data_IF_113577966295
#
_entry.id   IF_113577966295
#
_cell.length_a   1.000
_cell.length_b   1.000
_cell.length_c   1.000
_cell.angle_alpha   90.00
_cell.angle_beta   90.00
_cell.angle_gamma   90.00
#
_symmetry.space_group_name_H-M   'P 1'
#
loop_
_entity.id
_entity.type
_entity.pdbx_description
1 polymer ?
#
# COMPACT_ATOMS: atom_id res chain seq x y z
N UNK A 1 15.08 -65.91 20.19
CA UNK A 1 14.45 -64.40 20.92
C UNK A 1 15.10 -63.72 19.84
N UNK A 2 14.12 -63.36 18.75
CA UNK A 2 14.47 -62.54 17.52
C UNK A 2 14.38 -60.91 17.95
N UNK A 3 15.77 -60.46 18.47
CA UNK A 3 15.88 -58.67 18.76
C UNK A 3 15.22 -57.81 16.99
N UNK A 4 14.02 -57.40 17.43
CA UNK A 4 13.92 -56.72 16.46
C UNK A 4 14.10 -54.53 16.99
N UNK A 5 14.77 -54.50 16.47
CA UNK A 5 16.02 -53.20 16.41
C UNK A 5 14.73 -52.11 16.02
N UNK A 6 14.18 -51.45 16.60
CA UNK A 6 13.34 -50.22 16.43
C UNK A 6 14.02 -49.19 15.68
N UNK A 7 14.11 -48.84 14.85
CA UNK A 7 15.31 -47.33 14.10
C UNK A 7 14.03 -46.02 14.54
N UNK A 8 14.53 -45.42 15.96
CA UNK A 8 14.05 -43.91 15.70
C UNK A 8 14.43 -43.33 14.54
N UNK A 9 13.66 -42.45 13.57
CA UNK A 9 14.14 -41.53 12.91
C UNK A 9 13.89 -40.39 13.31
N UNK A 10 14.42 -39.70 14.20
CA UNK A 10 14.13 -38.16 14.32
C UNK A 10 14.02 -37.40 13.08
N UNK A 11 13.12 -36.98 12.99
CA UNK A 11 12.74 -35.24 11.99
C UNK A 11 13.28 -34.72 12.69
N UNK A 12 14.53 -33.76 12.45
CA UNK A 12 14.71 -32.43 12.47
C UNK A 12 14.03 -31.80 12.12
N UNK A 13 12.86 -30.85 12.02
CA UNK A 13 12.45 -29.97 11.56
C UNK A 13 13.07 -28.87 11.19
N UNK A 14 13.90 -28.74 10.60
CA UNK A 14 14.06 -27.33 9.53
C UNK A 14 13.50 -26.02 9.95
N UNK A 15 13.64 -25.63 10.91
CA UNK A 15 12.81 -24.07 11.01
C UNK A 15 13.39 -23.23 9.82
N UNK A 16 12.52 -23.45 8.81
CA UNK A 16 12.41 -22.07 7.47
C UNK A 16 13.04 -21.02 8.19
N UNK A 17 13.78 -20.06 8.08
CA UNK A 17 13.74 -19.18 8.03
C UNK A 17 13.02 -18.27 6.97
N UNK A 18 11.84 -17.18 7.74
CA UNK A 18 10.69 -16.33 7.48
C UNK A 18 11.96 -15.53 6.16
N UNK A 19 11.51 -15.72 4.58
CA UNK A 19 12.03 -14.80 3.58
C UNK A 19 12.04 -13.32 3.74
N UNK A 20 12.85 -12.14 3.51
CA UNK A 20 12.65 -10.73 3.57
C UNK A 20 11.74 -10.28 2.59
N UNK A 21 10.50 -10.39 3.49
CA UNK A 21 9.32 -9.47 2.51
C UNK A 21 9.57 -8.20 1.48
N UNK A 22 10.21 -7.34 2.73
CA UNK A 22 10.47 -6.10 2.58
C UNK A 22 11.95 -5.67 1.83
N UNK A 23 12.74 -6.65 1.11
CA UNK A 23 13.93 -6.82 0.55
C UNK A 23 13.28 -6.47 -0.98
N UNK A 24 14.06 -6.01 -1.90
CA UNK A 24 14.57 -5.90 -3.75
C UNK A 24 13.23 -5.31 -3.96
N UNK A 25 13.26 -3.68 -3.01
CA UNK A 25 12.38 -2.55 -3.54
C UNK A 25 11.22 -2.83 -4.33
N UNK A 26 9.68 -3.61 -2.86
CA UNK A 26 9.12 -4.23 -3.65
C UNK A 26 8.11 -3.15 -3.42
N UNK A 27 7.30 -3.33 -4.95
CA UNK A 27 6.51 -2.52 -5.38
C UNK A 27 4.93 -2.99 -5.80
N UNK A 28 3.66 -2.32 -5.23
CA UNK A 28 2.51 -2.71 -5.71
C UNK A 28 1.42 -2.05 -6.39
N UNK A 29 1.15 -2.33 -7.19
CA UNK A 29 -0.17 -1.94 -8.18
C UNK A 29 -1.22 -2.00 -7.96
N UNK A 30 -2.16 -1.29 -7.28
CA UNK A 30 -3.36 -1.48 -7.14
C UNK A 30 -4.61 -0.79 -7.76
N UNK A 31 -5.64 -1.05 -8.03
CA UNK A 31 -6.50 -0.39 -8.69
C UNK A 31 -7.75 -0.29 -7.90
N UNK A 32 -8.41 0.69 -7.33
CA UNK A 32 -9.94 0.66 -7.19
C UNK A 32 -10.69 1.35 -7.50
N UNK A 33 -12.05 1.44 -7.03
CA UNK A 33 -13.52 1.79 -7.87
C UNK A 33 -14.49 1.64 -6.22
N UNK A 34 -14.46 3.20 -5.98
CA UNK A 34 -14.97 3.54 -4.98
C UNK A 34 -16.65 4.54 -4.88
N UNK A 35 -17.42 4.46 -4.54
CA UNK A 35 -18.74 5.50 -4.74
C UNK A 35 -18.32 6.54 -3.82
N UNK A 36 -18.20 7.36 -4.71
CA UNK A 36 -17.94 9.01 -3.91
C UNK A 36 -19.80 9.88 -3.78
N UNK A 37 -19.99 10.77 -3.53
CA UNK A 37 -21.34 10.82 -2.79
C UNK A 37 -22.39 10.74 -4.23
N UNK A 38 -23.17 9.90 -4.40
CA UNK A 38 -23.70 9.27 -5.19
C UNK A 38 -24.81 10.54 -6.44
N UNK A 39 -24.51 10.36 -7.53
CA UNK A 39 -23.84 9.37 -8.45
C UNK A 39 -22.71 9.17 -8.95
N UNK A 40 -21.52 9.85 -8.01
CA UNK A 40 -20.09 9.71 -8.27
C UNK A 40 -19.36 8.67 -8.13
N UNK A 41 -18.46 8.40 -9.23
CA UNK A 41 -17.52 7.06 -8.95
C UNK A 41 -16.09 7.85 -8.78
N UNK A 42 -15.16 7.23 -8.21
CA UNK A 42 -13.75 7.38 -7.94
C UNK A 42 -13.09 6.50 -8.51
N UNK A 43 -12.25 6.54 -9.77
CA UNK A 43 -11.48 4.92 -10.03
C UNK A 43 -10.23 5.51 -9.49
N UNK A 44 -8.73 4.66 -9.05
CA UNK A 44 -7.91 5.13 -8.65
C UNK A 44 -7.14 3.95 -8.94
N UNK A 45 -6.09 4.40 -9.71
CA UNK A 45 -5.02 3.20 -9.89
C UNK A 45 -3.35 4.02 -9.56
N UNK A 46 -2.94 3.09 -8.47
CA UNK A 46 -1.67 3.44 -7.72
C UNK A 46 -1.03 2.81 -7.31
N UNK A 47 0.40 3.28 -6.88
CA UNK A 47 1.44 2.25 -6.36
C UNK A 47 1.56 2.42 -4.93
N UNK A 48 1.88 1.37 -4.39
CA UNK A 48 2.85 1.12 -3.08
C UNK A 48 4.76 0.91 -3.40
N UNK A 49 5.38 1.63 -2.59
CA UNK A 49 6.79 1.57 -3.16
C UNK A 49 7.50 1.56 -1.56
N UNK A 50 8.22 0.66 -0.99
CA UNK A 50 9.57 1.00 -0.01
C UNK A 50 10.12 2.70 -0.47
N UNK A 51 10.41 2.99 0.44
CA UNK A 51 11.06 4.48 1.06
C UNK A 51 11.95 4.65 1.84
N UNK A 52 12.85 3.76 2.00
CA UNK A 52 14.03 3.63 3.33
C UNK A 52 13.01 3.60 4.65
N UNK A 53 13.82 3.59 5.65
CA UNK A 53 13.34 3.48 7.02
C UNK A 53 13.34 4.79 8.25
N UNK A 54 12.60 4.31 9.09
CA UNK A 54 11.86 4.97 10.16
C UNK A 54 12.41 4.35 11.76
N UNK A 55 12.89 4.83 12.82
CA UNK A 55 13.35 4.76 13.97
C UNK A 55 12.53 4.51 14.64
N UNK A 56 11.57 3.68 15.42
CA UNK A 56 10.22 4.10 16.51
C UNK A 56 10.87 2.81 18.14
N UNK A 57 10.99 4.12 18.94
CA UNK A 57 11.30 3.11 20.10
C UNK A 57 12.49 2.23 20.04
N UNK A 58 14.04 2.33 18.79
CA UNK A 58 14.53 1.26 18.62
C UNK A 58 14.49 0.32 17.41
N UNK A 59 13.34 0.32 17.18
CA UNK A 59 12.79 -0.99 16.13
C UNK A 59 12.73 -0.39 14.74
N UNK A 60 13.33 -0.42 13.60
CA UNK A 60 13.49 0.25 12.36
C UNK A 60 12.39 -0.35 11.71
N UNK A 61 11.36 0.34 11.13
CA UNK A 61 9.87 0.45 10.30
C UNK A 61 10.42 0.99 8.96
N UNK A 62 9.89 0.20 8.07
CA UNK A 62 10.32 0.36 6.69
C UNK A 62 9.30 1.64 6.08
N UNK A 63 9.42 2.68 5.60
CA UNK A 63 8.30 3.18 5.34
C UNK A 63 7.98 2.97 3.56
N UNK A 64 6.42 3.02 3.74
CA UNK A 64 5.32 2.73 2.59
C UNK A 64 4.77 4.14 1.86
N UNK A 65 5.26 4.60 0.37
CA UNK A 65 4.50 5.95 -0.28
C UNK A 65 3.55 5.34 -0.69
N UNK A 66 2.47 5.94 -1.55
CA UNK A 66 1.59 5.81 -2.33
C UNK A 66 1.92 6.80 -3.39
N UNK A 67 1.54 6.65 -4.47
CA UNK A 67 1.38 7.42 -5.75
C UNK A 67 0.71 7.20 -6.35
N UNK A 68 -0.48 7.62 -7.43
CA UNK A 68 -0.80 7.56 -8.55
C UNK A 68 -2.19 8.65 -9.04
N UNK A 69 -2.89 8.44 -9.47
CA UNK A 69 -4.00 8.81 -10.11
C UNK A 69 -5.70 8.53 -9.57
N UNK A 70 -6.53 9.21 -9.72
CA UNK A 70 -7.73 9.07 -9.51
C UNK A 70 -8.42 9.65 -10.83
N UNK A 71 -9.84 8.89 -10.86
CA UNK A 71 -10.66 9.64 -12.21
C UNK A 71 -12.02 9.62 -11.47
N UNK A 72 -12.22 11.01 -11.70
CA UNK A 72 -13.82 11.55 -11.00
C UNK A 72 -14.74 11.32 -12.18
N UNK A 73 -15.98 9.92 -12.02
CA UNK A 73 -16.93 9.80 -13.11
C UNK A 73 -18.84 10.04 -12.97
N UNK A 74 -19.35 11.20 -12.84
CA UNK A 74 -20.72 11.17 -12.84
C UNK A 74 -21.51 10.03 -13.23
N UNK A 75 -22.21 9.43 -13.12
CA UNK A 75 -22.78 8.01 -13.33
C UNK A 75 -24.36 8.51 -13.99
N UNK A 76 -25.15 9.85 -13.53
CA UNK A 76 -26.18 10.15 -13.53
C UNK A 76 -26.58 10.45 -14.71
N UNK A 77 -27.81 10.35 -15.67
CA UNK A 77 -28.23 10.98 -16.91
C UNK A 77 -28.60 12.60 -16.60
N UNK A 78 -28.29 13.20 -15.04
CA UNK A 78 -28.81 14.60 -14.87
C UNK A 78 -27.42 15.49 -14.81
N UNK A 79 -27.99 16.75 -15.43
CA UNK A 79 -26.56 17.19 -15.06
C UNK A 79 -25.29 17.17 -14.32
N UNK A 80 -24.05 17.01 -14.71
CA UNK A 80 -22.63 16.75 -14.50
C UNK A 80 -22.73 17.75 -13.04
N UNK A 81 -22.37 16.87 -12.29
CA UNK A 81 -21.96 17.84 -10.84
C UNK A 81 -20.25 18.23 -11.33
N UNK A 82 -20.18 19.38 -11.25
CA UNK A 82 -18.15 20.09 -11.74
C UNK A 82 -17.60 19.17 -10.65
N UNK A 83 -17.47 19.33 -9.13
CA UNK A 83 -16.79 18.20 -8.50
C UNK A 83 -16.99 16.80 -8.97
N UNK A 84 -17.71 16.21 -9.59
CA UNK A 84 -18.00 15.08 -10.06
C UNK A 84 -16.82 14.63 -11.20
N UNK A 85 -15.61 15.42 -11.67
CA UNK A 85 -15.11 14.59 -13.05
C UNK A 85 -13.48 15.64 -12.92
N UNK A 86 -13.16 14.43 -14.03
CA UNK A 86 -11.48 14.81 -14.08
C UNK A 86 -10.64 13.78 -13.65
N UNK A 87 -9.14 14.13 -13.99
CA UNK A 87 -8.40 13.22 -13.77
C UNK A 87 -7.53 13.71 -12.93
N UNK A 88 -7.41 13.35 -11.44
CA UNK A 88 -6.82 13.73 -10.38
C UNK A 88 -4.88 13.38 -10.08
N UNK A 89 -3.90 13.17 -10.50
CA UNK A 89 -2.75 12.60 -10.02
C UNK A 89 -2.32 12.96 -9.07
N UNK A 90 -1.42 12.62 -8.30
CA UNK A 90 -1.55 12.88 -6.46
C UNK A 90 0.08 12.35 -6.09
N UNK A 91 0.97 12.69 -5.59
CA UNK A 91 2.69 12.73 -5.48
C UNK A 91 2.35 11.67 -3.87
N UNK A 92 3.55 11.19 -3.62
CA UNK A 92 4.10 10.60 -2.35
C UNK A 92 3.40 10.71 -1.31
N UNK A 93 3.56 12.10 -1.28
CA UNK A 93 2.79 12.59 0.40
C UNK A 93 1.53 12.93 0.43
N UNK A 94 0.50 12.88 -0.15
CA UNK A 94 -1.33 13.10 -0.59
C UNK A 94 -1.52 12.05 0.81
N UNK A 95 -1.28 10.79 0.82
CA UNK A 95 -2.03 10.10 1.84
C UNK A 95 -1.61 9.79 3.01
N UNK A 96 -0.16 10.34 2.91
CA UNK A 96 0.72 10.09 4.28
C UNK A 96 2.11 9.09 4.22
N UNK A 97 2.62 9.15 4.93
CA UNK A 97 3.82 7.35 4.79
C UNK A 97 3.20 6.26 6.06
N UNK A 98 2.95 5.23 5.34
CA UNK A 98 2.59 3.49 5.88
C UNK A 98 4.08 3.43 6.49
N UNK A 99 4.33 3.35 7.43
CA UNK A 99 5.35 2.07 8.45
C UNK A 99 4.91 0.68 8.76
N UNK A 100 5.88 -0.34 8.09
CA UNK A 100 5.55 -1.56 8.56
C UNK A 100 6.83 -1.80 8.88
N UNK A 101 6.76 -3.22 9.46
CA UNK A 101 8.17 -4.35 9.82
C UNK A 101 7.12 -5.62 9.36
N UNK A 102 8.70 -6.45 9.55
CA UNK A 102 8.60 -7.78 9.32
C UNK A 102 8.74 -8.60 11.01
N UNK A 103 8.35 -9.39 11.60
CA UNK A 103 8.67 -10.06 12.63
C UNK A 103 8.57 -11.70 12.13
N UNK A 104 9.40 -12.49 12.20
CA UNK A 104 9.57 -13.38 11.75
C UNK A 104 8.38 -13.39 10.34
N UNK A 105 7.52 -14.99 10.50
CA UNK A 105 6.28 -14.15 9.32
C UNK A 105 5.33 -13.60 9.17
N UNK A 106 4.90 -12.82 10.34
CA UNK A 106 3.89 -11.69 10.01
C UNK A 106 4.64 -10.08 9.14
N UNK A 107 4.14 -9.80 8.76
CA UNK A 107 4.23 -8.41 8.68
C UNK A 107 3.44 -7.54 9.38
N UNK A 108 3.78 -6.39 10.14
CA UNK A 108 3.28 -5.33 10.77
C UNK A 108 3.10 -4.43 10.76
N UNK A 109 2.21 -3.29 11.43
CA UNK A 109 1.93 -1.75 10.90
C UNK A 109 1.87 -0.96 12.16
N UNK A 110 2.62 -0.06 12.06
CA UNK A 110 2.82 1.32 13.17
C UNK A 110 1.72 1.66 12.84
N UNK A 111 0.32 2.17 13.37
CA UNK A 111 -1.29 2.35 13.56
C UNK A 111 -1.30 2.85 14.58
N UNK A 112 -1.82 4.08 14.79
CA UNK A 112 -2.70 4.33 16.15
C UNK A 112 -1.57 4.56 17.40
N UNK A 113 -0.44 4.79 17.23
CA UNK A 113 0.94 5.18 17.72
C UNK A 113 0.43 3.22 18.48
N UNK A 114 0.53 2.40 17.94
CA UNK A 114 0.98 1.32 18.75
C UNK A 114 1.50 0.24 17.24
N UNK A 115 1.77 -0.98 17.77
CA UNK A 115 2.08 -1.77 17.14
C UNK A 115 1.02 -2.72 16.76
N UNK A 116 0.70 -3.14 15.31
CA UNK A 116 -0.48 -4.10 15.23
C UNK A 116 -0.34 -4.97 14.23
N UNK A 117 -0.92 -6.17 14.20
CA UNK A 117 -0.27 -7.03 12.84
C UNK A 117 -1.21 -6.20 11.63
N UNK A 118 -0.70 -7.15 10.43
CA UNK A 118 -0.73 -6.64 9.23
C UNK A 118 -1.43 -7.79 8.95
N UNK A 119 -0.39 -8.97 8.28
CA UNK A 119 -0.47 -10.06 8.09
C UNK A 119 0.07 -11.07 8.67
N UNK A 120 -0.55 -12.58 8.79
CA UNK A 120 0.04 -13.62 9.64
C UNK A 120 0.22 -14.73 8.14
N UNK A 121 1.03 -15.12 8.61
CA UNK A 121 1.60 -16.15 7.12
C UNK A 121 1.93 -17.29 7.53
N UNK A 122 1.91 -18.10 9.23
CA UNK A 122 1.73 -19.05 9.96
C UNK A 122 0.28 -19.71 9.65
N UNK A 123 -0.16 -19.78 8.67
CA UNK A 123 -1.81 -20.36 8.42
C UNK A 123 -1.61 -22.43 7.77
N UNK A 124 -2.62 -22.29 8.15
CA UNK A 124 -2.93 -24.01 7.64
C UNK A 124 -4.49 -24.14 7.28
N UNK A 125 -4.75 -24.96 6.10
CA UNK A 125 -6.13 -25.68 5.63
C UNK A 125 -7.06 -25.93 7.20
N UNK A 126 -8.47 -24.69 6.45
CA UNK A 126 -8.86 -24.82 8.04
C UNK A 126 -8.85 -23.90 8.89
N UNK A 127 -7.84 -22.81 8.69
CA UNK A 127 -7.32 -22.23 9.90
C UNK A 127 -8.01 -20.75 9.28
N UNK A 128 -8.60 -19.85 11.11
CA UNK A 128 -9.39 -18.58 10.36
C UNK A 128 -8.39 -17.66 10.12
N UNK A 129 -8.36 -16.55 9.77
CA UNK A 129 -7.10 -15.49 10.00
C UNK A 129 -7.50 -14.69 11.07
N UNK A 130 -6.34 -14.16 12.07
CA UNK A 130 -6.62 -13.34 12.94
C UNK A 130 -7.16 -12.03 12.56
N UNK A 131 -7.47 -11.13 13.26
CA UNK A 131 -8.03 -9.95 13.28
C UNK A 131 -6.31 -8.96 13.09
N UNK A 132 -6.73 -8.23 12.11
CA UNK A 132 -5.42 -7.56 11.63
C UNK A 132 -5.87 -5.94 11.73
N UNK A 133 -5.13 -4.93 11.22
CA UNK A 133 -5.03 -3.80 11.03
C UNK A 133 -6.10 -3.67 9.83
N UNK A 134 -6.24 -4.37 8.74
CA UNK A 134 -7.13 -4.43 7.48
C UNK A 134 -7.93 -5.25 7.43
N UNK A 135 -7.97 -6.69 8.15
CA UNK A 135 -8.91 -7.68 8.72
C UNK A 135 -9.66 -7.52 10.25
N UNK A 136 -10.97 -7.18 10.06
CA UNK A 136 -11.76 -7.52 11.49
C UNK A 136 -12.72 -8.10 10.97
N UNK A 137 -12.89 -9.33 10.24
CA UNK A 137 -14.20 -10.06 9.93
C UNK A 137 -13.16 -11.87 11.06
N UNK A 138 -13.96 -12.36 11.65
CA UNK A 138 -13.68 -13.21 12.03
C UNK A 138 -13.88 -14.78 12.01
N UNK A 139 -14.66 -14.38 10.45
CA UNK A 139 -15.16 -15.85 9.69
C UNK A 139 -14.25 -16.33 8.92
N UNK A 140 -13.01 -15.54 8.22
CA UNK A 140 -12.29 -15.50 7.15
C UNK A 140 -11.27 -16.49 6.84
N UNK A 141 -11.59 -18.41 6.13
CA UNK A 141 -11.27 -19.16 6.52
C UNK A 141 -9.87 -19.79 5.67
N UNK A 142 -8.76 -20.29 5.98
CA UNK A 142 -8.17 -20.74 4.52
C UNK A 142 -8.40 -22.21 3.79
N UNK A 143 -8.76 -22.17 2.77
CA UNK A 143 -9.83 -22.83 1.69
C UNK A 143 -8.56 -24.52 1.46
N UNK A 144 -7.47 -23.46 0.95
CA UNK A 144 -6.34 -24.24 0.58
C UNK A 144 -5.00 -23.12 0.57
N UNK A 145 -3.86 -24.21 0.23
CA UNK A 145 -2.60 -23.46 0.28
C UNK A 145 -1.87 -24.24 -0.84
N UNK A 146 -1.42 -23.02 -1.57
CA UNK A 146 -0.26 -23.08 -2.73
C UNK A 146 0.79 -22.61 -2.96
N UNK A 147 1.38 -21.96 -3.57
CA UNK A 147 2.49 -21.44 -4.17
C UNK A 147 2.87 -20.32 -5.00
N UNK A 148 3.49 -19.86 -4.87
CA UNK A 148 3.44 -18.74 -6.14
C UNK A 148 5.13 -18.46 -6.41
N UNK A 149 5.87 -18.60 -7.58
CA UNK A 149 7.08 -17.95 -7.62
C UNK A 149 7.01 -16.57 -7.49
N UNK A 150 7.82 -15.68 -7.04
CA UNK A 150 8.02 -14.27 -6.85
C UNK A 150 9.76 -14.23 -7.00
N UNK A 151 10.01 -13.94 -7.69
CA UNK A 151 11.59 -13.14 -8.22
C UNK A 151 11.78 -14.79 -8.22
N UNK A 152 12.87 -15.19 -7.21
CA UNK A 152 13.57 -16.81 -7.11
C UNK A 152 12.91 -17.13 -6.25
N UNK A 153 11.82 -16.76 -5.31
CA UNK A 153 11.72 -17.78 -3.87
C UNK A 153 10.02 -17.76 -4.37
N UNK A 154 9.39 -19.20 -3.86
CA UNK A 154 8.31 -19.34 -3.72
C UNK A 154 7.91 -19.13 -2.38
N UNK A 155 6.54 -18.79 -2.68
CA UNK A 155 6.01 -17.99 -1.70
C UNK A 155 4.24 -18.57 -1.37
N UNK A 156 3.96 -18.74 -0.37
CA UNK A 156 2.69 -19.15 0.45
C UNK A 156 1.63 -18.19 -0.17
N UNK A 157 0.78 -18.93 -1.12
CA UNK A 157 -0.57 -18.39 -1.64
C UNK A 157 -1.68 -19.50 -1.05
N UNK A 158 -2.53 -18.64 -0.20
CA UNK A 158 -3.41 -18.89 0.63
C UNK A 158 -4.77 -18.47 -0.57
N UNK A 159 -5.59 -19.59 -0.26
CA UNK A 159 -7.01 -19.11 -0.79
C UNK A 159 -7.74 -19.09 0.25
N UNK A 160 -8.59 -18.06 0.35
CA UNK A 160 -9.19 -17.72 1.42
C UNK A 160 -11.08 -18.09 1.11
N UNK A 161 -11.78 -18.04 1.64
CA UNK A 161 -12.96 -18.62 2.22
C UNK A 161 -13.58 -17.42 2.95
N UNK A 162 -15.09 -16.97 2.64
CA UNK A 162 -15.83 -15.81 3.59
C UNK A 162 -15.30 -14.51 3.29
N UNK A 163 -14.48 -14.01 2.50
CA UNK A 163 -13.54 -12.95 1.86
C UNK A 163 -14.06 -12.81 0.51
N UNK A 164 -13.83 -11.51 0.35
CA UNK A 164 -13.59 -10.92 -0.99
C UNK A 164 -12.56 -10.53 -1.97
N UNK A 165 -11.26 -10.95 -0.92
CA UNK A 165 -10.17 -11.34 -1.62
C UNK A 165 -9.82 -12.31 -1.69
N UNK A 166 -9.83 -13.18 -3.03
CA UNK A 166 -9.25 -14.44 -2.90
C UNK A 166 -8.46 -15.16 -2.74
N UNK A 167 -7.17 -14.15 -2.52
CA UNK A 167 -5.79 -14.84 -2.21
C UNK A 167 -5.46 -14.08 -0.97
N UNK A 168 -4.16 -14.52 0.08
CA UNK A 168 -3.61 -13.74 0.43
C UNK A 168 -2.32 -14.96 -0.21
N UNK A 169 -0.99 -13.84 -0.34
CA UNK A 169 0.23 -14.12 -0.64
C UNK A 169 1.05 -13.41 0.11
N UNK A 170 2.61 -14.92 1.03
CA UNK A 170 3.14 -14.58 1.97
C UNK A 170 4.16 -13.42 1.37
N UNK A 171 4.38 -12.50 1.99
CA UNK A 171 4.96 -10.91 2.10
C UNK A 171 4.32 -10.00 0.95
N UNK A 172 3.46 -10.35 -0.41
CA UNK A 172 2.75 -9.72 -1.24
C UNK A 172 1.74 -9.16 -0.63
N UNK A 173 0.66 -9.67 0.47
CA UNK A 173 -0.69 -9.08 0.87
C UNK A 173 -1.89 -10.27 0.20
N UNK A 174 -2.91 -9.85 0.33
CA UNK A 174 -3.61 -9.96 -0.65
C UNK A 174 -4.04 -9.40 -2.22
N UNK A 175 -5.31 -10.48 -2.74
CA UNK A 175 -5.86 -10.13 -4.17
C UNK A 175 -6.27 -8.28 -3.79
N UNK A 176 -6.81 -7.81 -2.77
CA UNK A 176 -6.69 -6.57 -3.12
C UNK A 176 -5.49 -5.78 -2.62
N UNK A 177 -4.44 -5.86 -2.24
CA UNK A 177 -3.53 -5.61 -2.24
C UNK A 177 -2.69 -5.64 -0.81
N UNK A 178 -1.98 -4.79 0.01
CA UNK A 178 -0.93 -4.55 0.80
C UNK A 178 -2.19 -4.03 2.17
N UNK A 179 -2.90 -3.30 1.65
CA UNK A 179 -3.42 -2.19 2.94
C UNK A 179 -4.68 -2.26 2.89
N UNK A 180 -5.02 -2.49 1.71
CA UNK A 180 -7.01 -2.66 1.34
C UNK A 180 -7.76 -3.75 2.37
N UNK A 181 -8.54 -3.43 2.51
CA UNK A 181 -9.37 -4.10 3.58
C UNK A 181 -9.84 -5.63 3.04
N UNK A 182 -9.71 -6.65 3.91
CA UNK A 182 -9.65 -8.01 3.19
C UNK A 182 -10.97 -8.44 2.84
N UNK A 183 -12.08 -8.07 3.45
CA UNK A 183 -13.19 -7.83 3.69
C UNK A 183 -13.79 -7.03 3.00
N UNK A 184 -14.79 -6.92 1.82
CA UNK A 184 -15.08 -5.72 1.39
C UNK A 184 -15.66 -5.24 2.14
N UNK A 185 -15.86 -3.34 1.96
CA UNK A 185 -16.80 -2.50 2.14
C UNK A 185 -17.51 -1.95 1.15
N UNK A 186 -19.09 -1.85 1.58
CA UNK A 186 -19.97 -1.48 0.54
C UNK A 186 -20.09 -0.72 -0.60
N UNK A 187 -19.09 0.49 -0.30
CA UNK A 187 -18.83 1.33 -1.56
C UNK A 187 -17.67 1.61 -2.47
N UNK A 188 -16.42 0.39 -1.67
CA UNK A 188 -15.12 0.48 -3.06
C UNK A 188 -15.21 -1.66 -3.23
N UNK A 189 -13.95 -1.41 -4.30
CA UNK A 189 -13.91 -2.88 -5.01
C UNK A 189 -12.33 -1.94 -5.25
N UNK A 190 -11.45 -3.14 -4.48
CA UNK A 190 -10.23 -3.14 -5.08
C UNK A 190 -9.56 -4.68 -5.79
N UNK A 191 -8.20 -3.96 -6.26
CA UNK A 191 -7.29 -5.38 -6.83
C UNK A 191 -6.06 -4.93 -6.96
N UNK A 192 -5.72 -6.18 -6.40
CA UNK A 192 -3.80 -5.97 -7.04
C UNK A 192 -3.39 -6.51 -8.29
N UNK A 193 -3.24 -5.72 -8.69
CA UNK A 193 -3.18 -5.12 -9.86
C UNK A 193 -1.66 -6.26 -10.43
N UNK A 194 -0.75 -5.74 -10.23
CA UNK A 194 0.66 -5.86 -10.26
C UNK A 194 1.62 -6.02 -9.03
N UNK A 195 2.35 -7.27 -8.41
CA UNK A 195 3.29 -6.86 -7.38
C UNK A 195 4.62 -7.25 -8.19
N UNK A 196 5.75 -6.07 -7.82
CA UNK A 196 6.98 -6.41 -8.34
C UNK A 196 8.16 -5.89 -7.36
N UNK A 197 9.56 -6.56 -7.85
CA UNK A 197 10.70 -5.91 -7.20
C UNK A 197 11.59 -5.29 -8.48
N UNK A 198 11.65 -4.18 -7.59
CA UNK A 198 12.67 -3.11 -8.16
C UNK A 198 12.01 -2.80 -9.55
N UNK A 199 12.33 -2.94 -10.47
CA UNK A 199 11.67 -2.74 -11.49
C UNK A 199 10.95 -4.00 -12.73
N UNK A 200 11.00 -4.79 -12.03
CA UNK A 200 10.33 -6.41 -12.84
C UNK A 200 9.19 -6.63 -11.90
N UNK A 201 8.24 -7.10 -12.62
CA UNK A 201 6.83 -7.34 -12.46
C UNK A 201 6.87 -9.13 -12.30
N UNK A 202 6.36 -9.70 -11.30
CA UNK A 202 6.36 -11.06 -10.74
C UNK A 202 4.70 -11.32 -10.57
N UNK A 203 3.95 -11.13 -9.84
CA UNK A 203 2.47 -11.52 -9.87
C UNK A 203 1.35 -10.26 -10.25
N UNK A 204 0.51 -10.69 -11.45
CA UNK A 204 0.38 -12.22 -11.51
C UNK A 204 1.10 -12.66 -12.74
N UNK A 205 1.31 -14.04 -12.73
CA UNK A 205 1.94 -14.51 -14.03
C UNK A 205 1.57 -13.56 -15.40
N UNK A 206 3.12 -13.14 -16.12
CA UNK A 206 2.44 -12.97 -17.17
C UNK A 206 2.26 -10.91 -17.41
N UNK A 207 2.26 -10.92 -16.34
CA UNK A 207 1.73 -8.75 -15.61
C UNK A 207 3.54 -7.92 -16.96
N UNK A 208 3.26 -7.93 -18.02
CA UNK A 208 4.02 -7.44 -18.77
C UNK A 208 5.18 -7.19 -18.47
N UNK A 209 6.30 -5.99 -18.52
CA UNK A 209 7.22 -5.84 -17.90
C UNK A 209 7.72 -5.16 -16.49
N UNK A 210 6.61 -4.27 -16.32
CA UNK A 210 6.58 -3.48 -15.08
C UNK A 210 5.31 -2.71 -14.12
N UNK A 211 5.13 -2.96 -13.00
CA UNK A 211 4.23 -2.40 -11.82
C UNK A 211 4.11 -1.14 -11.57
N UNK A 212 5.41 -0.24 -12.34
CA UNK A 212 5.05 1.27 -12.21
C UNK A 212 4.09 1.77 -13.04
N UNK A 213 2.79 2.82 -12.31
CA UNK A 213 2.12 3.68 -12.92
C UNK A 213 3.03 4.60 -14.25
N UNK A 214 2.79 5.19 -15.16
CA UNK A 214 3.47 6.21 -16.07
C UNK A 214 2.28 7.29 -15.87
N UNK A 215 3.33 7.85 -14.24
CA UNK A 215 2.56 9.67 -14.29
C UNK A 215 3.41 10.34 -15.24
N UNK A 216 2.53 11.09 -16.33
CA UNK A 216 2.82 12.12 -16.99
C UNK A 216 3.14 13.22 -16.20
N UNK A 217 3.85 13.73 -15.92
CA UNK A 217 4.12 14.95 -15.10
C UNK A 217 4.09 15.92 -16.13
N UNK A 218 3.19 16.66 -16.22
CA UNK A 218 3.15 17.74 -16.34
C UNK A 218 4.43 18.65 -15.52
N UNK A 219 5.09 19.23 -16.08
CA UNK A 219 6.23 20.12 -15.65
C UNK A 219 5.39 21.23 -15.05
N UNK A 220 5.21 21.50 -13.91
CA UNK A 220 4.17 23.07 -13.14
C UNK A 220 5.29 24.02 -13.98
N UNK A 221 5.03 24.64 -14.85
CA UNK A 221 5.54 26.39 -14.54
C UNK A 221 6.52 26.39 -13.34
N UNK A 222 7.79 26.50 -13.77
CA UNK A 222 9.34 26.84 -12.88
C UNK A 222 8.04 28.43 -11.79
N UNK A 223 8.46 28.11 -10.61
CA UNK A 223 7.85 28.65 -9.70
C UNK A 223 8.93 29.86 -10.15
N UNK A 224 8.06 31.17 -10.63
CA UNK A 224 9.06 32.32 -10.93
C UNK A 224 9.87 32.87 -9.58
N UNK A 225 11.50 32.96 -10.19
CA UNK A 225 12.01 33.46 -8.96
C UNK A 225 11.45 34.61 -8.37
N UNK A 226 10.71 34.67 -7.02
CA UNK A 226 10.73 36.11 -6.46
C UNK A 226 11.70 36.89 -6.38
N UNK A 227 11.83 37.45 -7.25
CA UNK A 227 13.37 38.57 -6.98
C UNK A 227 12.61 39.62 -6.16
N UNK A 228 12.88 40.03 -4.32
CA UNK A 228 12.70 41.08 -3.59
C UNK A 228 13.45 42.25 -3.84
N UNK A 229 13.02 43.34 -4.66
CA UNK A 229 14.38 44.31 -4.72
C UNK A 229 13.45 45.91 -3.96
N UNK A 230 14.21 46.22 -3.25
CA UNK A 230 15.61 46.72 -2.78
C UNK A 230 15.75 45.58 -1.70
N UNK A 231 16.87 44.76 -1.76
CA UNK A 231 17.31 43.71 -0.54
C UNK A 231 19.07 44.96 -0.33
N UNK A 232 19.54 45.53 0.63
CA UNK A 232 18.66 45.41 1.78
C UNK A 232 17.61 46.15 1.83
N UNK A 233 16.67 46.12 2.56
CA UNK A 233 15.50 47.09 2.49
C UNK A 233 15.79 47.39 4.29
N UNK A 234 15.25 48.84 4.37
CA UNK A 234 15.46 49.67 5.55
C UNK A 234 14.29 49.05 6.53
N UNK A 235 12.89 48.88 6.32
CA UNK A 235 12.13 48.58 7.47
C UNK A 235 11.19 47.84 7.27
N UNK A 236 10.91 47.31 5.91
CA UNK A 236 9.40 46.51 5.66
C UNK A 236 9.67 46.05 4.42
N UNK A 237 9.51 44.49 3.48
CA UNK A 237 8.70 44.53 2.52
C UNK A 237 7.31 44.45 2.59
N UNK A 238 6.63 44.69 1.61
CA UNK A 238 5.20 44.59 1.31
C UNK A 238 4.71 44.10 0.21
N UNK A 239 4.69 43.18 -0.28
CA UNK A 239 3.83 42.31 -1.14
C UNK A 239 2.73 42.47 -1.30
N UNK A 240 2.35 43.45 -2.68
CA UNK A 240 0.59 43.43 -2.58
C UNK A 240 0.30 42.28 -4.16
N UNK A 241 -0.41 40.93 -3.25
CA UNK A 241 -0.75 40.13 -4.21
C UNK A 241 -1.81 40.61 -4.56
N UNK A 242 -2.45 40.74 -6.39
CA UNK A 242 -3.76 41.12 -6.36
C UNK A 242 -5.21 40.10 -5.86
N UNK A 243 -5.73 40.78 -4.82
CA UNK A 243 -6.34 39.24 -4.82
C UNK A 243 -7.25 38.49 -5.85
N UNK A 244 -7.18 37.23 -5.48
CA UNK A 244 -8.09 36.70 -4.69
C UNK A 244 -8.01 35.87 -3.32
N UNK A 245 -8.35 36.37 -2.28
CA UNK A 245 -9.08 35.43 -0.61
C UNK A 245 -7.53 35.04 -0.08
N UNK A 246 -7.62 36.10 0.66
CA UNK A 246 -7.54 35.90 2.47
C UNK A 246 -5.99 34.77 2.95
N UNK A 247 -5.37 35.37 3.56
CA UNK A 247 -5.09 35.04 4.93
C UNK A 247 -3.80 36.34 5.15
N UNK A 248 -3.97 36.81 6.25
CA UNK A 248 -2.80 37.69 6.72
C UNK A 248 -1.87 36.93 7.72
N UNK A 249 -0.62 36.81 7.30
CA UNK A 249 0.37 35.96 8.53
C UNK A 249 1.49 37.18 8.24
N UNK A 250 1.26 38.24 9.52
CA UNK A 250 2.63 38.58 9.79
C UNK A 250 3.73 37.65 10.40
N UNK A 251 4.93 38.12 9.89
CA UNK A 251 6.04 37.30 10.41
C UNK A 251 7.31 38.33 11.25
N UNK A 252 7.51 38.45 11.53
CA UNK A 252 8.63 39.14 12.57
C UNK A 252 10.16 38.72 12.33
N UNK A 253 10.58 39.65 11.78
CA UNK A 253 12.04 38.47 11.62
C UNK A 253 12.73 39.19 13.21
N UNK A 254 13.51 38.32 13.94
CA UNK A 254 14.93 39.03 14.84
C UNK A 254 15.84 39.16 14.54
#
# INVERSE_FOLDING_TARGET
>A
MRHTTLLVSSLLASAATAQNYLANEPVWLVSSMCGVPAPCIATDGYNYYTAGDSLIQGVTWTKVLRQGSYTLAWQSPNQPDPNCQGLYPYGPSYYGVKLIRQEGRQLRIWADDTDQLLYEFDLVVGSTLPLSWNNWNTDITVLAVDSVLIGTEMRARYELANSWAQYLIEGVGTSHGLFEPVSNFFDCGYSLDCFGLGADAFYPSGWGSSCWVVMSVVEGDELNEWTLAPNPADNMVTSHHGEGDMHRRCWSVI
#
